data_IF_782676554250
#
_entry.id   IF_782676554250
#
_cell.length_a   1.000
_cell.length_b   1.000
_cell.length_c   1.000
_cell.angle_alpha   90.00
_cell.angle_beta   90.00
_cell.angle_gamma   90.00
#
_symmetry.space_group_name_H-M   'P 1'
#
loop_
_entity.id
_entity.type
_entity.pdbx_description
1 polymer ?
#
# COMPACT_ATOMS: atom_id res chain seq x y z
N UNK A 1 2.04 -31.78 39.21
CA UNK A 1 1.15 -32.33 38.59
C UNK A 1 0.15 -31.26 37.57
N UNK A 2 0.05 -30.10 38.11
CA UNK A 2 -0.36 -29.14 37.20
C UNK A 2 0.82 -28.44 36.80
N UNK A 3 2.04 -28.27 37.25
CA UNK A 3 3.16 -27.48 36.17
C UNK A 3 3.78 -28.58 35.34
N UNK A 4 3.79 -29.49 35.47
CA UNK A 4 4.17 -30.41 34.85
C UNK A 4 3.20 -30.45 33.21
N UNK A 5 1.67 -29.97 33.05
CA UNK A 5 1.18 -30.14 32.29
C UNK A 5 1.26 -28.94 31.26
N UNK A 6 1.64 -27.51 32.40
CA UNK A 6 1.61 -26.60 31.53
C UNK A 6 2.79 -26.04 30.73
N UNK A 7 3.88 -26.91 31.19
CA UNK A 7 5.33 -27.47 30.48
C UNK A 7 5.12 -28.33 29.17
N UNK A 8 4.04 -29.01 29.10
CA UNK A 8 4.40 -30.05 28.28
C UNK A 8 3.52 -29.35 26.68
N UNK A 9 2.26 -28.49 27.40
CA UNK A 9 1.79 -27.55 26.89
C UNK A 9 2.48 -26.57 25.67
N UNK A 10 3.48 -26.31 26.61
CA UNK A 10 4.10 -24.90 25.80
C UNK A 10 5.26 -25.81 24.71
N UNK A 11 5.72 -26.68 25.09
CA UNK A 11 6.62 -27.82 24.16
C UNK A 11 6.01 -27.99 22.81
N UNK A 12 4.54 -28.89 23.33
CA UNK A 12 3.64 -29.13 22.18
C UNK A 12 3.15 -27.80 21.16
N UNK A 13 3.08 -26.76 21.88
CA UNK A 13 2.62 -25.55 21.14
C UNK A 13 4.02 -24.99 20.12
N UNK A 14 4.85 -24.90 21.34
CA UNK A 14 6.26 -24.87 19.86
C UNK A 14 6.78 -26.20 19.18
N UNK A 15 6.27 -27.25 18.51
CA UNK A 15 6.41 -28.02 17.87
C UNK A 15 5.25 -28.08 16.62
N UNK A 16 4.23 -27.48 16.84
CA UNK A 16 3.35 -27.18 15.90
C UNK A 16 3.34 -26.03 14.81
N UNK A 17 4.06 -25.13 15.49
CA UNK A 17 4.66 -23.64 14.74
C UNK A 17 6.16 -23.77 14.52
N UNK A 18 6.44 -24.36 13.35
CA UNK A 18 7.74 -24.61 12.87
C UNK A 18 8.51 -23.55 13.57
N UNK A 19 9.90 -23.75 13.88
CA UNK A 19 10.73 -22.74 14.41
C UNK A 19 10.86 -21.41 13.36
N UNK A 20 10.68 -20.43 13.83
CA UNK A 20 10.45 -19.75 13.08
C UNK A 20 12.67 -18.81 12.57
N UNK A 21 12.97 -19.78 11.91
CA UNK A 21 14.53 -19.51 11.99
C UNK A 21 14.65 -17.88 11.78
N UNK A 22 15.46 -17.14 12.24
CA UNK A 22 15.75 -15.95 12.38
C UNK A 22 16.35 -16.03 10.93
N UNK A 23 16.20 -15.55 10.11
CA UNK A 23 16.80 -14.67 8.75
C UNK A 23 16.84 -13.36 8.76
N UNK A 24 18.25 -13.44 7.79
CA UNK A 24 19.00 -12.45 7.28
C UNK A 24 18.23 -12.23 5.99
N UNK A 25 17.08 -11.15 5.95
CA UNK A 25 16.79 -10.38 4.63
C UNK A 25 16.96 -9.23 4.18
N UNK A 26 17.76 -9.41 2.70
CA UNK A 26 18.18 -7.82 2.35
C UNK A 26 16.67 -7.61 1.35
N UNK A 27 16.39 -5.70 1.65
CA UNK A 27 15.39 -5.14 1.27
C UNK A 27 16.23 -4.72 -0.23
N UNK A 28 16.03 -4.75 -0.89
CA UNK A 28 16.60 -3.93 -2.26
C UNK A 28 15.57 -3.04 -2.55
N UNK A 29 16.03 -1.42 -2.89
CA UNK A 29 15.28 -0.84 -3.75
C UNK A 29 15.81 0.28 -4.42
N UNK A 30 15.61 1.10 -5.11
CA UNK A 30 16.33 1.79 -6.48
C UNK A 30 15.91 3.59 -5.69
N UNK A 31 15.55 3.56 -4.78
CA UNK A 31 14.72 5.20 -4.27
C UNK A 31 15.78 4.65 -2.77
N UNK A 32 15.19 6.14 -2.34
CA UNK A 32 16.38 6.42 -0.90
C UNK A 32 14.89 6.03 0.66
N UNK A 33 15.50 5.64 1.12
CA UNK A 33 14.54 5.19 2.62
C UNK A 33 15.15 5.81 3.92
N UNK A 34 14.34 6.52 5.07
CA UNK A 34 13.10 6.73 4.91
C UNK A 34 12.48 8.04 4.00
N UNK A 35 11.71 8.04 3.96
CA UNK A 35 10.51 9.12 2.96
C UNK A 35 9.85 10.18 3.94
N UNK A 36 10.14 11.13 3.95
CA UNK A 36 9.53 12.17 5.00
C UNK A 36 8.34 12.69 4.40
N UNK A 37 7.79 13.09 3.06
CA UNK A 37 6.76 13.60 2.54
C UNK A 37 5.27 12.63 1.53
N UNK A 38 5.89 12.51 0.64
CA UNK A 38 5.34 11.61 -0.34
C UNK A 38 6.45 10.58 -0.75
N UNK A 39 5.49 9.53 -1.17
CA UNK A 39 6.20 8.03 -1.25
C UNK A 39 5.54 6.91 -0.60
N UNK A 40 4.94 5.97 -1.60
CA UNK A 40 4.12 5.12 -0.94
C UNK A 40 5.16 3.52 -0.84
N UNK A 41 5.66 3.21 -2.04
CA UNK A 41 6.34 2.20 -2.16
C UNK A 41 7.51 2.13 -1.08
N UNK A 42 8.10 3.42 -1.07
CA UNK A 42 9.52 3.58 0.34
C UNK A 42 9.02 3.42 1.87
N UNK A 43 7.76 3.91 1.96
CA UNK A 43 6.77 3.68 3.48
C UNK A 43 6.36 2.42 3.43
N UNK A 44 6.00 1.38 2.50
CA UNK A 44 5.81 0.39 2.58
C UNK A 44 7.15 -0.67 2.92
N UNK A 45 8.01 -0.09 2.34
CA UNK A 45 9.62 -1.14 2.32
C UNK A 45 9.63 -1.00 3.82
N UNK A 46 9.59 0.61 4.32
CA UNK A 46 10.22 0.63 5.51
C UNK A 46 9.45 -0.07 6.67
N UNK A 47 8.29 0.14 6.33
CA UNK A 47 7.41 -0.69 7.64
C UNK A 47 7.72 -2.14 7.40
N UNK A 48 7.70 -2.96 6.38
CA UNK A 48 7.87 -3.76 6.37
C UNK A 48 9.18 -4.49 7.05
N UNK A 49 10.38 -4.25 6.47
CA UNK A 49 11.36 -4.04 7.50
C UNK A 49 11.37 -3.53 8.75
N UNK A 50 10.73 -2.67 9.06
CA UNK A 50 10.80 -2.55 10.78
C UNK A 50 9.77 -3.76 11.30
N UNK A 51 9.18 -4.08 10.78
CA UNK A 51 8.25 -5.01 11.51
C UNK A 51 9.00 -6.62 10.93
N UNK A 52 9.58 -7.06 10.48
CA UNK A 52 10.74 -8.03 10.34
C UNK A 52 11.34 -8.05 11.52
N UNK A 53 12.28 -6.77 11.81
CA UNK A 53 13.29 -6.85 13.05
C UNK A 53 12.59 -7.10 14.38
N UNK A 54 10.98 -6.43 14.19
CA UNK A 54 10.28 -6.77 15.42
C UNK A 54 10.26 -8.26 16.18
N UNK A 55 9.78 -8.74 14.52
CA UNK A 55 9.35 -10.22 14.42
C UNK A 55 11.11 -11.06 15.06
N UNK A 56 11.97 -10.49 14.91
CA UNK A 56 13.52 -11.08 15.56
C UNK A 56 14.36 -11.56 14.17
N UNK A 57 13.90 -10.82 13.06
CA UNK A 57 14.82 -10.88 11.80
C UNK A 57 15.75 -10.27 11.78
N UNK A 58 16.61 -10.57 11.26
CA UNK A 58 17.66 -9.40 10.63
C UNK A 58 17.48 -8.82 9.16
N UNK A 59 17.69 -7.48 9.24
CA UNK A 59 17.29 -6.76 7.90
C UNK A 59 18.64 -5.64 7.81
N UNK A 60 19.23 -6.18 6.08
CA UNK A 60 20.10 -5.05 5.65
C UNK A 60 19.34 -4.54 4.62
N UNK A 61 19.44 -3.29 4.13
CA UNK A 61 19.06 -2.69 3.17
C UNK A 61 20.17 -2.38 1.61
N UNK A 62 19.61 -2.50 0.32
CA UNK A 62 20.59 -1.94 -0.69
C UNK A 62 19.91 -1.36 -1.21
N UNK A 63 19.90 0.26 -0.85
CA UNK A 63 19.03 1.39 -1.77
C UNK A 63 19.65 2.80 -2.32
N UNK A 64 19.58 3.81 -2.63
CA UNK A 64 19.87 4.56 -2.96
C UNK A 64 20.93 5.73 -2.06
N UNK A 65 21.10 6.57 -2.90
CA UNK A 65 22.08 7.12 -2.01
C UNK A 65 21.03 8.41 -1.06
N UNK A 66 22.49 8.67 0.52
CA UNK A 66 21.08 9.42 1.34
C UNK A 66 20.32 8.56 2.33
N UNK A 67 19.88 7.22 2.05
CA UNK A 67 18.91 6.59 2.78
C UNK A 67 19.69 6.50 4.18
N UNK A 68 19.23 6.13 5.21
CA UNK A 68 19.33 5.30 6.85
C UNK A 68 18.53 4.82 7.10
N UNK A 69 18.84 4.10 7.69
CA UNK A 69 18.05 3.66 9.06
C UNK A 69 18.24 2.26 10.21
N UNK A 70 18.15 2.73 11.26
CA UNK A 70 18.81 2.93 12.82
C UNK A 70 18.52 1.27 13.16
N UNK A 71 17.10 0.34 12.69
CA UNK A 71 16.85 -0.84 12.71
C UNK A 71 17.68 -1.83 12.17
N UNK A 72 17.88 -1.40 10.47
CA UNK A 72 18.81 -2.39 10.15
C UNK A 72 20.42 -3.19 10.47
N UNK A 73 20.32 -4.17 10.05
CA UNK A 73 22.00 -4.32 10.22
C UNK A 73 22.88 -3.66 9.20
N UNK A 74 22.44 -3.35 8.66
CA UNK A 74 22.99 -3.06 7.06
C UNK A 74 22.25 -1.99 6.45
N UNK A 75 22.78 -0.77 5.93
CA UNK A 75 22.23 0.29 5.12
C UNK A 75 23.51 0.61 3.85
N UNK A 76 23.45 0.13 3.01
CA UNK A 76 24.13 0.27 1.71
C UNK A 76 23.60 0.52 0.23
N UNK A 77 24.29 1.44 -0.50
CA UNK A 77 24.25 2.30 -1.84
C UNK A 77 23.90 0.99 -2.75
N UNK A 78 22.58 1.00 -3.80
CA UNK A 78 22.44 -0.18 -4.12
C UNK A 78 23.62 0.88 -5.36
N UNK A 79 24.47 0.21 -6.55
CA UNK A 79 25.15 0.31 -7.36
C UNK A 79 24.94 -0.13 -8.55
N UNK A 80 24.25 0.53 -9.72
CA UNK A 80 23.52 -0.76 -10.93
C UNK A 80 25.06 -0.65 -12.16
N UNK A 81 26.34 -0.24 -11.63
CA UNK A 81 27.36 -0.53 -12.44
C UNK A 81 28.62 -1.93 -11.79
N UNK A 82 27.93 -2.43 -10.97
CA UNK A 82 28.70 -3.44 -10.07
C UNK A 82 27.68 -4.61 -9.86
N UNK A 83 28.06 -5.77 -10.39
CA UNK A 83 27.00 -7.12 -10.82
C UNK A 83 26.56 -7.18 -9.58
N UNK A 84 25.02 -7.03 -9.12
CA UNK A 84 24.16 -6.99 -7.98
C UNK A 84 24.68 -8.16 -7.26
N UNK A 85 25.24 -9.69 -7.47
CA UNK A 85 25.63 -10.66 -6.66
C UNK A 85 27.08 -10.41 -5.39
N UNK A 86 27.58 -9.40 -6.56
CA UNK A 86 28.83 -8.88 -5.87
C UNK A 86 28.44 -7.66 -4.66
N UNK A 87 27.53 -7.31 -4.67
CA UNK A 87 26.68 -5.99 -3.66
C UNK A 87 25.55 -6.49 -2.33
N UNK A 88 25.27 -8.34 -2.36
CA UNK A 88 24.98 -8.89 -1.32
C UNK A 88 25.43 -9.26 -0.28
N UNK A 89 25.69 -8.70 1.12
CA UNK A 89 26.16 -8.99 2.22
C UNK A 89 26.04 -10.54 2.36
N UNK A 90 27.52 -10.97 2.89
CA UNK A 90 27.30 -12.16 3.43
C UNK A 90 26.20 -12.86 4.80
N UNK A 91 26.16 -13.44 4.63
CA UNK A 91 25.06 -14.24 5.60
C UNK A 91 23.18 -14.04 5.40
N UNK A 92 22.98 -13.27 4.23
CA UNK A 92 21.48 -12.88 3.64
C UNK A 92 20.96 -14.35 2.95
N UNK A 93 19.97 -14.51 3.99
CA UNK A 93 19.28 -15.81 3.43
C UNK A 93 18.57 -15.79 2.55
N UNK A 94 17.70 -14.34 2.09
CA UNK A 94 16.83 -14.53 1.20
C UNK A 94 16.48 -12.52 0.99
N UNK A 95 16.86 -12.41 -0.25
CA UNK A 95 16.69 -11.39 -1.46
C UNK A 95 15.22 -10.98 -1.43
N UNK A 96 14.83 -9.69 -1.28
CA UNK A 96 13.27 -9.03 -1.82
C UNK A 96 13.90 -7.96 -2.66
N UNK A 97 13.83 -8.18 -3.99
CA UNK A 97 13.77 -7.12 -4.68
C UNK A 97 12.40 -6.27 -4.81
N UNK A 98 12.56 -4.83 -4.79
CA UNK A 98 11.41 -4.05 -5.13
C UNK A 98 11.73 -2.78 -6.48
N UNK A 99 12.58 -3.36 -7.26
CA UNK A 99 13.52 -2.24 -8.08
C UNK A 99 14.07 -3.86 -9.13
N UNK A 100 14.19 -3.42 -10.71
CA UNK A 100 15.10 -4.19 -11.51
C UNK A 100 16.72 -4.06 -10.78
N UNK A 101 17.25 -5.47 -10.93
CA UNK A 101 18.29 -5.37 -10.84
C UNK A 101 19.15 -5.91 -12.28
N UNK A 102 20.72 -5.52 -12.00
CA UNK A 102 21.51 -6.23 -13.67
C UNK A 102 21.53 -7.74 -13.59
N UNK A 103 21.42 -8.38 -12.64
CA UNK A 103 21.35 -9.49 -12.71
C UNK A 103 20.73 -9.97 -12.00
N UNK A 104 20.05 -11.89 -11.87
CA UNK A 104 19.21 -12.85 -11.18
C UNK A 104 20.27 -13.36 -9.90
N UNK A 105 19.47 -12.43 -8.48
CA UNK A 105 20.32 -13.39 -7.49
C UNK A 105 20.83 -14.42 -7.21
N UNK A 106 21.80 -14.84 -7.19
CA UNK A 106 22.54 -16.54 -7.07
C UNK A 106 21.63 -16.93 -5.18
N UNK A 107 21.11 -16.23 -4.74
CA UNK A 107 20.19 -16.35 -3.15
C UNK A 107 18.89 -16.76 -3.34
N UNK A 108 18.16 -17.42 -2.82
CA UNK A 108 16.51 -17.27 -2.70
C UNK A 108 16.21 -16.12 -2.68
N UNK A 109 15.05 -15.88 -3.67
CA UNK A 109 14.64 -14.23 -3.79
C UNK A 109 13.32 -14.14 -4.53
N UNK A 110 12.72 -13.04 -4.12
CA UNK A 110 11.05 -13.31 -4.73
C UNK A 110 11.62 -11.20 -4.81
N UNK A 111 10.36 -10.64 -5.96
CA UNK A 111 10.38 -9.70 -6.44
C UNK A 111 9.10 -8.59 -6.42
N UNK A 112 8.77 -7.86 -5.71
CA UNK A 112 7.58 -7.01 -5.38
C UNK A 112 7.36 -5.89 -6.64
N UNK A 113 6.51 -5.92 -7.53
CA UNK A 113 5.61 -5.14 -8.22
C UNK A 113 5.23 -4.28 -7.94
N UNK A 114 5.14 -3.00 -7.34
CA UNK A 114 4.61 -2.08 -6.66
C UNK A 114 3.69 -1.19 -7.72
N UNK A 115 4.04 -1.59 -9.35
CA UNK A 115 2.87 -0.39 -9.60
C UNK A 115 2.28 -0.97 -10.78
N UNK A 116 1.08 -0.19 -12.22
CA UNK A 116 1.55 -1.00 -13.28
C UNK A 116 2.51 -0.85 -14.03
N UNK A 117 2.82 -1.71 -14.95
CA UNK A 117 3.90 -1.85 -16.42
C UNK A 117 2.72 -1.99 -17.42
N UNK A 118 3.27 -1.53 -18.44
CA UNK A 118 2.54 -1.39 -19.69
C UNK A 118 3.46 -2.66 -20.62
N UNK A 119 4.63 -3.35 -19.85
CA UNK A 119 5.78 -3.75 -20.58
C UNK A 119 4.79 -5.44 -20.51
N UNK A 120 4.93 -5.95 -21.78
CA UNK A 120 4.10 -7.49 -22.25
C UNK A 120 5.11 -8.18 -21.73
N UNK A 121 6.62 -7.94 -21.54
CA UNK A 121 7.32 -9.16 -21.82
C UNK A 121 7.17 -9.76 -20.00
N UNK A 122 7.42 -10.93 -20.10
CA UNK A 122 6.93 -12.06 -18.87
C UNK A 122 7.84 -11.73 -17.54
N UNK A 123 7.31 -11.62 -16.69
CA UNK A 123 7.64 -11.42 -15.08
C UNK A 123 8.79 -11.99 -14.92
N UNK A 124 9.40 -11.59 -13.71
CA UNK A 124 10.20 -12.75 -13.00
C UNK A 124 9.20 -14.04 -12.31
N UNK A 125 9.49 -15.35 -12.46
CA UNK A 125 8.57 -16.05 -11.82
C UNK A 125 8.50 -16.19 -10.38
N UNK A 126 9.63 -15.66 -9.40
CA UNK A 126 9.33 -15.05 -8.37
C UNK A 126 8.50 -13.83 -7.85
N UNK A 127 7.73 -13.14 -8.89
CA UNK A 127 7.25 -12.02 -8.72
C UNK A 127 5.99 -12.32 -7.82
N UNK A 128 5.44 -10.97 -6.67
CA UNK A 128 4.98 -11.32 -5.88
C UNK A 128 3.82 -9.80 -6.30
N UNK A 129 2.82 -9.50 -6.25
CA UNK A 129 1.95 -8.62 -6.60
C UNK A 129 1.21 -7.56 -5.10
N UNK A 130 1.08 -6.40 -5.53
CA UNK A 130 0.64 -5.99 -3.96
C UNK A 130 -0.96 -5.79 -3.62
N UNK A 131 -1.89 -6.48 -4.51
CA UNK A 131 -3.45 -6.98 -4.38
C UNK A 131 -3.55 -7.91 -5.45
N UNK A 132 -4.60 -8.53 -5.25
CA UNK A 132 -5.63 -9.45 -5.74
C UNK A 132 -5.72 -9.46 -7.09
N UNK A 133 -6.12 -8.37 -7.35
CA UNK A 133 -6.87 -7.66 -8.76
C UNK A 133 -5.62 -7.20 -9.33
N UNK A 134 -4.21 -6.70 -8.62
CA UNK A 134 -2.81 -6.85 -9.30
C UNK A 134 -2.37 -7.85 -10.12
N UNK A 135 -2.62 -9.03 -9.32
CA UNK A 135 -2.11 -10.54 -9.67
C UNK A 135 -2.39 -11.41 -10.97
N UNK A 136 -4.11 -11.17 -10.69
CA UNK A 136 -5.05 -11.39 -11.77
C UNK A 136 -4.45 -10.83 -13.07
N UNK A 137 -4.46 -9.15 -12.92
CA UNK A 137 -4.27 -8.47 -14.27
C UNK A 137 -2.98 -9.36 -15.33
N UNK A 138 -2.09 -9.72 -14.13
CA UNK A 138 -0.59 -10.85 -14.82
C UNK A 138 -1.10 -12.38 -14.93
N UNK A 139 -2.43 -12.74 -14.81
CA UNK A 139 -2.21 -14.24 -14.85
C UNK A 139 -1.67 -14.96 -13.35
N UNK A 140 -1.90 -14.35 -12.45
CA UNK A 140 -1.21 -14.59 -11.23
C UNK A 140 -1.78 -14.63 -9.73
N UNK A 141 -1.42 -15.45 -9.06
CA UNK A 141 -2.14 -15.79 -7.67
C UNK A 141 -1.52 -15.60 -6.64
N UNK A 142 -0.30 -14.88 -6.87
CA UNK A 142 0.58 -14.30 -6.07
C UNK A 142 0.75 -12.82 -5.41
N UNK A 143 0.14 -12.77 -4.19
CA UNK A 143 0.30 -10.91 -3.52
C UNK A 143 -0.02 -11.25 -2.55
N UNK A 144 0.63 -10.25 -1.71
CA UNK A 144 0.84 -9.40 -0.39
C UNK A 144 0.14 -8.21 -0.63
N UNK A 145 -1.17 -8.08 0.47
CA UNK A 145 -1.49 -6.51 0.08
C UNK A 145 -0.60 -5.46 1.19
N UNK A 146 -0.30 -4.51 0.97
CA UNK A 146 0.54 -3.33 1.24
C UNK A 146 -0.28 -3.37 3.12
N UNK A 147 0.55 -3.24 4.12
CA UNK A 147 0.39 -2.97 5.36
C UNK A 147 0.67 -1.84 5.88
N UNK A 148 0.01 -1.07 6.68
CA UNK A 148 0.47 -0.31 7.55
C UNK A 148 1.00 -0.01 8.41
N UNK A 149 2.03 0.62 9.32
CA UNK A 149 2.28 0.85 10.71
C UNK A 149 1.50 1.42 11.05
N UNK A 150 0.68 1.03 12.43
CA UNK A 150 -0.08 1.85 13.05
C UNK A 150 0.18 3.06 14.05
N UNK A 151 1.52 2.78 14.31
CA UNK A 151 2.58 3.42 15.36
C UNK A 151 3.05 4.71 14.85
N UNK A 152 3.00 5.02 13.43
CA UNK A 152 3.25 6.28 12.50
C UNK A 152 2.13 6.94 12.44
N UNK A 153 0.70 6.25 12.47
CA UNK A 153 -0.47 6.95 12.59
C UNK A 153 -1.03 7.46 13.90
N UNK A 154 -0.61 6.38 14.91
CA UNK A 154 -1.34 6.67 16.40
C UNK A 154 -2.67 7.32 16.41
N UNK A 155 -2.98 7.66 17.34
CA UNK A 155 -4.84 7.53 18.07
C UNK A 155 -5.47 7.76 16.42
N UNK A 156 -6.36 7.41 16.31
CA UNK A 156 -7.14 7.49 15.19
C UNK A 156 -8.13 8.59 15.12
N UNK A 157 -8.80 9.01 16.44
CA UNK A 157 -9.49 10.06 16.87
C UNK A 157 -10.80 9.80 16.44
N UNK A 158 -11.37 8.99 16.66
CA UNK A 158 -12.71 8.79 16.35
C UNK A 158 -13.89 9.00 16.59
N UNK A 159 -13.50 9.75 17.88
CA UNK A 159 -14.63 10.82 18.58
C UNK A 159 -14.34 11.96 18.58
N UNK A 160 -13.87 12.63 17.18
CA UNK A 160 -13.44 13.80 16.57
C UNK A 160 -14.44 14.26 15.90
N UNK A 161 -14.73 15.58 15.75
CA UNK A 161 -15.65 16.16 15.02
C UNK A 161 -15.65 16.38 13.44
N UNK A 162 -16.25 15.92 12.77
CA UNK A 162 -16.06 15.85 11.45
C UNK A 162 -16.96 17.05 10.84
N UNK A 163 -16.45 17.50 9.73
CA UNK A 163 -17.17 18.37 8.90
C UNK A 163 -16.76 18.60 7.22
N UNK A 164 -15.95 17.58 6.60
CA UNK A 164 -15.68 18.00 5.37
C UNK A 164 -15.00 16.32 4.69
N UNK A 165 -15.49 16.00 3.90
CA UNK A 165 -14.77 15.11 3.14
C UNK A 165 -12.97 15.30 2.78
N UNK A 166 -12.45 14.47 2.29
CA UNK A 166 -11.05 14.83 1.58
C UNK A 166 -11.06 13.95 -0.07
N UNK A 167 -9.99 14.37 -0.51
CA UNK A 167 -9.44 13.39 -1.64
C UNK A 167 -7.95 13.28 -0.70
N UNK A 168 -7.07 11.88 -1.36
CA UNK A 168 -5.80 11.85 -0.74
C UNK A 168 -4.61 11.26 -1.53
N UNK A 169 -3.83 12.19 -2.53
CA UNK A 169 -3.38 11.63 -3.83
C UNK A 169 -2.62 13.24 -4.22
N UNK A 170 -1.87 12.55 -5.62
CA UNK A 170 -1.42 13.62 -6.29
C UNK A 170 -2.30 14.14 -7.12
N UNK A 171 -2.95 15.09 -6.81
CA UNK A 171 -3.64 15.61 -7.68
C UNK A 171 -3.68 16.57 -9.33
N UNK A 172 -2.08 16.53 -9.39
CA UNK A 172 -1.86 16.32 -10.70
C UNK A 172 -1.76 15.16 -11.85
N UNK A 173 -1.70 14.22 -10.77
CA UNK A 173 -2.18 12.62 -11.56
C UNK A 173 -3.42 12.66 -12.20
N UNK A 174 -3.85 12.82 -13.53
CA UNK A 174 -5.03 12.82 -14.01
C UNK A 174 -5.85 11.44 -13.77
N UNK A 175 -4.68 9.92 -13.57
CA UNK A 175 -5.74 9.18 -13.40
C UNK A 175 -6.11 9.09 -12.08
N UNK A 176 -6.08 9.66 -10.75
CA UNK A 176 -6.34 9.77 -9.56
C UNK A 176 -7.68 10.50 -9.89
N UNK A 177 -7.84 11.31 -10.36
CA UNK A 177 -9.24 11.96 -10.68
C UNK A 177 -10.07 13.14 -10.10
N UNK A 178 -9.18 14.02 -9.02
CA UNK A 178 -9.06 14.87 -8.11
C UNK A 178 -10.74 15.52 -9.17
N UNK A 179 -11.07 15.57 -10.55
CA UNK A 179 -11.81 16.40 -11.02
C UNK A 179 -13.19 15.93 -10.51
N UNK A 180 -13.29 14.81 -10.62
CA UNK A 180 -14.48 13.69 -10.22
C UNK A 180 -14.71 13.51 -8.79
N UNK A 181 -13.74 14.10 -7.92
CA UNK A 181 -13.69 13.99 -6.72
C UNK A 181 -14.47 15.48 -6.30
N UNK A 182 -14.16 16.19 -7.32
CA UNK A 182 -14.55 17.94 -7.07
C UNK A 182 -15.96 17.79 -7.42
N UNK A 183 -16.18 17.20 -8.45
CA UNK A 183 -17.83 17.25 -8.99
C UNK A 183 -18.73 16.07 -8.10
N UNK A 184 -17.99 15.25 -7.57
CA UNK A 184 -18.79 14.53 -6.12
C UNK A 184 -19.16 15.62 -5.19
N UNK A 185 -18.33 16.26 -4.95
CA UNK A 185 -18.18 16.72 -3.64
C UNK A 185 -19.37 18.02 -3.93
N UNK A 186 -19.27 18.61 -5.23
CA UNK A 186 -20.15 19.94 -5.96
C UNK A 186 -21.57 19.42 -5.69
N UNK A 187 -21.71 18.27 -6.60
CA UNK A 187 -23.22 17.75 -6.22
C UNK A 187 -23.75 16.98 -5.19
N UNK A 188 -22.82 16.86 -4.17
CA UNK A 188 -23.35 16.41 -2.71
C UNK A 188 -23.31 17.66 -1.65
N UNK A 189 -23.22 18.38 -1.90
CA UNK A 189 -23.14 20.00 -1.29
C UNK A 189 -22.34 20.10 -0.51
N UNK A 190 -21.11 19.23 -0.20
CA UNK A 190 -20.39 18.67 0.94
C UNK A 190 -19.27 19.73 0.69
N UNK A 191 -18.28 20.27 2.03
CA UNK A 191 -17.25 20.42 2.02
C UNK A 191 -16.35 19.39 1.47
N UNK A 192 -14.89 19.67 0.55
CA UNK A 192 -14.07 18.68 0.30
C UNK A 192 -12.21 19.68 0.25
N UNK A 193 -11.32 18.44 1.02
CA UNK A 193 -10.59 18.80 1.58
C UNK A 193 -9.28 17.77 -0.03
N UNK A 194 -8.34 18.79 -0.58
CA UNK A 194 -7.70 18.09 -1.29
C UNK A 194 -6.13 17.90 -0.77
N UNK A 195 -5.91 16.56 -0.23
CA UNK A 195 -4.41 16.20 0.41
C UNK A 195 -3.56 16.09 -0.67
N UNK A 196 -2.74 16.97 -1.42
CA UNK A 196 -1.96 16.68 -2.05
C UNK A 196 -1.73 17.47 -3.73
N UNK A 197 -2.11 18.22 -3.72
CA UNK A 197 -2.70 19.17 -4.87
C UNK A 197 -2.74 20.77 -4.59
N UNK A 198 -2.63 21.71 -5.35
CA UNK A 198 -3.10 22.62 -5.69
C UNK A 198 -3.72 23.21 -6.31
N UNK A 199 -4.54 24.73 -6.03
CA UNK A 199 -6.02 25.18 -6.54
C UNK A 199 -5.86 25.29 -8.46
N UNK A 200 -5.05 25.84 -8.48
CA UNK A 200 -4.47 26.46 -9.75
C UNK A 200 -3.50 25.05 -10.08
N UNK A 201 -3.44 24.45 -11.14
CA UNK A 201 -2.85 23.17 -11.95
C UNK A 201 -2.40 23.50 -13.43
N UNK A 202 -1.47 23.47 -13.77
CA UNK A 202 -0.73 23.19 -15.28
C UNK A 202 -0.11 21.85 -15.62
N UNK A 203 0.70 21.51 -14.71
CA UNK A 203 1.03 20.40 -14.83
C UNK A 203 -0.50 18.86 -15.15
N UNK A 204 -0.29 17.92 -16.12
CA UNK A 204 -0.86 17.42 -17.17
C UNK A 204 -2.39 18.00 -17.27
N UNK A 205 -2.18 19.15 -17.53
CA UNK A 205 -3.59 19.69 -18.19
C UNK A 205 -3.94 20.76 -17.28
N UNK A 206 -4.99 22.04 -17.48
CA UNK A 206 -5.31 22.88 -16.82
C UNK A 206 -6.53 22.54 -15.93
N UNK A 207 -6.32 23.22 -14.46
CA UNK A 207 -7.25 23.05 -13.83
C UNK A 207 -6.96 24.47 -12.78
N UNK A 208 -8.24 24.97 -12.36
CA UNK A 208 -9.02 25.82 -11.47
C UNK A 208 -10.29 25.62 -11.05
N UNK A 209 -10.47 25.90 -10.22
CA UNK A 209 -11.11 25.53 -9.05
C UNK A 209 -11.70 26.49 -7.79
N UNK A 210 -12.92 27.57 -8.20
CA UNK A 210 -13.49 29.05 -7.93
C UNK A 210 -14.24 28.24 -6.55
N UNK A 211 -14.98 27.50 -6.56
CA UNK A 211 -15.99 26.56 -5.57
C UNK A 211 -15.10 26.86 -3.84
N UNK A 212 -15.81 27.91 -3.10
CA UNK A 212 -15.51 27.90 -1.65
C UNK A 212 -15.00 26.94 -0.77
N UNK A 213 -16.25 25.79 -1.44
CA UNK A 213 -16.25 24.65 -0.28
C UNK A 213 -15.09 23.66 -0.90
N UNK A 214 -14.38 23.71 -1.53
CA UNK A 214 -12.96 23.29 -2.54
C UNK A 214 -11.98 23.40 -1.88
N UNK A 215 -10.81 23.37 -0.83
CA UNK A 215 -9.82 23.18 -0.54
C UNK A 215 -8.33 22.70 -0.53
N UNK A 216 -7.31 23.26 -1.12
CA UNK A 216 -6.17 22.99 -1.12
C UNK A 216 -5.12 22.45 0.04
N UNK A 217 -4.79 21.78 0.15
CA UNK A 217 -3.97 21.69 1.32
C UNK A 217 -2.73 21.69 0.86
N UNK A 218 -2.14 21.43 -0.09
CA UNK A 218 -1.06 21.03 -0.41
C UNK A 218 -0.66 19.33 -0.59
N UNK A 219 0.84 19.10 -0.78
CA UNK A 219 1.23 17.61 -0.34
C UNK A 219 1.58 17.84 1.26
N UNK A 220 0.91 16.42 2.06
CA UNK A 220 1.08 17.07 3.59
C UNK A 220 1.66 15.34 4.36
N UNK A 221 2.04 14.74 4.98
CA UNK A 221 2.83 14.24 5.08
C UNK A 221 2.47 14.08 6.72
N UNK A 222 3.02 12.62 7.78
CA UNK A 222 3.05 12.72 8.97
C UNK A 222 1.97 13.70 9.35
N UNK A 223 2.06 13.96 10.88
CA UNK A 223 0.99 14.38 11.59
C UNK A 223 -0.06 15.20 10.98
N UNK A 224 0.72 16.28 9.86
CA UNK A 224 -0.05 17.22 9.39
C UNK A 224 -1.34 16.52 8.34
N UNK A 225 -0.88 14.94 7.94
CA UNK A 225 -1.87 15.21 7.32
C UNK A 225 -2.86 13.81 8.09
N UNK A 226 -2.30 13.55 9.21
CA UNK A 226 -3.19 12.13 10.02
C UNK A 226 -4.08 12.83 10.68
N UNK A 227 -4.10 14.63 11.42
CA UNK A 227 -5.24 15.65 11.69
C UNK A 227 -5.77 16.11 10.67
N UNK A 228 -5.77 16.29 9.50
CA UNK A 228 -6.68 16.51 8.20
C UNK A 228 -7.45 15.09 8.51
N UNK A 229 -6.98 13.97 8.06
CA UNK A 229 -7.96 12.79 8.06
C UNK A 229 -8.82 12.41 9.25
N UNK A 230 -8.11 13.02 10.46
CA UNK A 230 -9.24 12.99 12.24
C UNK A 230 -10.32 13.86 11.89
N UNK A 231 -10.12 14.94 11.27
CA UNK A 231 -11.59 15.85 10.96
C UNK A 231 -12.21 15.74 9.68
N UNK A 232 -12.24 14.42 8.95
CA UNK A 232 -12.75 14.33 7.59
C UNK A 232 -14.06 13.11 8.20
N UNK A 233 -14.74 13.28 7.14
CA UNK A 233 -15.95 12.03 7.14
C UNK A 233 -15.80 10.81 6.34
N UNK A 234 -15.06 11.15 4.83
CA UNK A 234 -14.88 10.08 4.36
C UNK A 234 -13.91 10.74 2.93
N UNK A 235 -13.27 9.65 2.24
CA UNK A 235 -12.60 9.39 1.37
C UNK A 235 -13.42 9.71 -0.16
N UNK A 236 -12.90 10.37 -0.67
CA UNK A 236 -13.49 10.62 -2.34
C UNK A 236 -12.19 10.55 -3.40
N UNK A 237 -12.49 8.97 -4.16
CA UNK A 237 -11.36 9.08 -4.38
C UNK A 237 -11.66 7.76 -5.66
N UNK A 238 -12.38 8.59 -7.02
CA UNK A 238 -12.94 8.04 -8.04
C UNK A 238 -11.78 7.52 -9.15
N UNK A 239 -11.12 7.17 -8.96
CA UNK A 239 -9.55 6.74 -9.86
C UNK A 239 -10.45 6.62 -11.17
N UNK A 240 -9.35 6.44 -12.62
CA UNK A 240 -9.79 6.30 -13.79
C UNK A 240 -8.29 4.77 -14.10
N UNK A 241 -8.22 4.31 -13.41
CA UNK A 241 -7.04 3.53 -13.74
C UNK A 241 -7.52 2.05 -12.83
N UNK A 242 -6.94 1.04 -13.16
CA UNK A 242 -6.37 0.03 -12.06
C UNK A 242 -5.55 0.52 -11.44
N UNK A 243 -6.55 0.53 -9.98
CA UNK A 243 -5.29 1.32 -8.83
C UNK A 243 -4.45 -0.33 -8.39
N UNK A 244 -3.08 -0.10 -8.39
CA UNK A 244 -2.31 -1.73 -7.88
C UNK A 244 -2.91 -1.59 -6.50
N UNK A 245 -2.92 -1.21 -5.40
CA UNK A 245 -2.96 -0.99 -3.81
C UNK A 245 -4.22 0.17 -3.37
N UNK A 246 -3.83 1.50 -3.37
CA UNK A 246 -4.09 2.36 -2.72
C UNK A 246 -4.16 2.51 -0.92
N UNK A 247 -3.42 2.81 -0.87
CA UNK A 247 -2.68 3.26 0.31
C UNK A 247 -3.46 4.86 1.02
N UNK A 248 -3.77 5.69 0.27
CA UNK A 248 -4.83 6.63 0.91
C UNK A 248 -6.05 5.59 1.08
N UNK A 249 -6.62 4.77 0.52
CA UNK A 249 -8.11 4.13 1.11
C UNK A 249 -7.91 3.67 2.31
N UNK A 250 -6.80 2.96 2.32
CA UNK A 250 -5.91 1.89 3.95
C UNK A 250 -5.81 3.11 5.22
N UNK A 251 -5.34 4.20 4.91
CA UNK A 251 -5.02 5.48 5.83
C UNK A 251 -5.81 5.88 5.91
N UNK A 252 -6.84 6.56 5.03
CA UNK A 252 -8.58 6.91 5.33
C UNK A 252 -9.10 5.91 6.24
N UNK A 253 -9.36 4.69 6.12
CA UNK A 253 -10.45 3.71 6.61
C UNK A 253 -9.46 3.88 8.28
N UNK A 254 -8.26 3.37 8.53
CA UNK A 254 -8.01 3.52 9.54
C UNK A 254 -8.74 4.55 10.39
N UNK A 255 -8.56 5.94 10.04
CA UNK A 255 -8.84 7.27 10.57
C UNK A 255 -10.83 6.89 10.66
N UNK A 256 -10.77 5.94 10.50
CA UNK A 256 -12.95 5.63 10.77
C UNK A 256 -13.34 6.73 9.39
N UNK A 257 -12.63 7.13 8.60
CA UNK A 257 -13.00 7.49 6.95
C UNK A 257 -13.51 6.56 6.12
N UNK A 258 -15.32 6.15 5.77
CA UNK A 258 -15.31 5.31 5.04
C UNK A 258 -14.79 5.87 3.51
N UNK A 259 -14.46 4.92 2.65
CA UNK A 259 -13.91 5.24 1.26
C UNK A 259 -15.42 5.22 0.25
N UNK A 260 -14.91 6.14 -0.83
CA UNK A 260 -15.98 6.02 -1.44
C UNK A 260 -15.35 6.23 -2.99
N UNK A 261 -14.98 5.85 -4.03
CA UNK A 261 -14.43 5.06 -5.03
C UNK A 261 -14.87 4.39 -6.28
N UNK A 262 -13.84 4.21 -7.56
CA UNK A 262 -14.49 3.82 -8.58
C UNK A 262 -14.17 2.18 -8.48
N UNK A 263 -14.79 1.10 -9.21
CA UNK A 263 -14.52 -0.62 -9.61
C UNK A 263 -13.67 -0.40 -9.82
N UNK A 264 -12.26 -0.09 -9.70
CA UNK A 264 -10.99 -0.38 -10.44
C UNK A 264 -10.02 -0.57 -9.87
N UNK A 265 -9.42 -1.73 -10.35
CA UNK A 265 -8.17 -2.43 -9.40
C UNK A 265 -8.65 -3.15 -8.00
N UNK A 266 -8.01 -2.28 -7.32
CA UNK A 266 -8.13 -3.28 -5.80
C UNK A 266 -8.94 -2.13 -4.81
N UNK A 267 -9.98 -1.30 -5.59
CA UNK A 267 -10.66 -0.54 -5.03
C UNK A 267 -12.02 -1.30 -4.36
N UNK A 268 -12.28 -2.47 -5.18
CA UNK A 268 -13.38 -3.37 -4.97
C UNK A 268 -12.86 -4.43 -4.15
N UNK A 269 -11.86 -4.77 -3.55
CA UNK A 269 -10.62 -5.79 -2.49
C UNK A 269 -10.88 -5.16 -1.46
N UNK A 270 -10.35 -3.67 -1.04
CA UNK A 270 -10.23 -3.05 -0.68
C UNK A 270 -11.59 -2.48 0.12
N UNK A 271 -12.34 -1.80 -0.48
CA UNK A 271 -13.78 -0.47 -0.22
C UNK A 271 -14.90 -1.94 0.00
N UNK A 272 -14.62 -3.09 0.86
CA UNK A 272 -15.45 -3.56 1.42
C UNK A 272 -17.08 -2.88 1.55
N UNK A 273 -18.32 -3.70 1.75
CA UNK A 273 -19.50 -2.76 2.06
C UNK A 273 -19.85 -2.08 3.29
N UNK A 274 -18.86 -2.62 4.42
CA UNK A 274 -19.01 -2.35 6.01
C UNK A 274 -17.82 -0.88 5.84
N UNK A 275 -17.41 -0.31 5.09
CA UNK A 275 -15.95 0.39 5.39
C UNK A 275 -16.32 1.30 4.15
N UNK A 276 -17.14 1.51 3.22
CA UNK A 276 -17.30 2.15 1.80
C UNK A 276 -18.36 1.95 1.00
N UNK A 277 -18.10 2.73 -0.18
CA UNK A 277 -18.86 2.11 -1.88
C UNK A 277 -18.07 2.54 -2.77
N UNK A 278 -18.17 1.55 -4.01
CA UNK A 278 -17.63 1.61 -5.01
C UNK A 278 -18.42 1.74 -6.60
N UNK A 279 -18.72 2.75 -7.04
CA UNK A 279 -19.26 2.65 -8.61
C UNK A 279 -18.50 3.71 -9.24
N UNK A 280 -19.19 3.54 -10.82
CA UNK A 280 -18.28 4.42 -12.07
C UNK A 280 -19.34 5.21 -12.30
N UNK A 281 -20.59 5.84 -11.61
CA UNK A 281 -21.61 6.61 -11.60
C UNK A 281 -21.50 7.95 -10.57
N UNK A 282 -21.74 8.29 -11.15
CA UNK A 282 -21.57 10.43 -10.19
C UNK A 282 -22.84 10.19 -9.27
N UNK A 283 -23.85 10.34 -9.88
CA UNK A 283 -24.83 10.01 -9.09
C UNK A 283 -24.86 9.13 -7.71
N UNK A 284 -24.79 7.58 -7.49
CA UNK A 284 -24.48 6.58 -6.88
C UNK A 284 -23.60 7.64 -5.61
N UNK A 285 -22.40 7.78 -6.30
CA UNK A 285 -21.88 8.11 -5.60
C UNK A 285 -21.61 9.67 -4.79
N UNK A 286 -22.42 10.30 -5.37
CA UNK A 286 -23.19 11.80 -4.92
C UNK A 286 -23.67 10.67 -3.69
N UNK A 287 -24.81 10.27 -3.95
CA UNK A 287 -25.86 9.48 -2.95
C UNK A 287 -24.84 8.95 -2.08
N UNK A 288 -23.96 8.17 -2.02
CA UNK A 288 -23.76 7.49 -0.93
C UNK A 288 -22.83 8.42 -0.69
N UNK A 289 -21.58 9.37 -1.00
CA UNK A 289 -21.27 10.52 0.01
C UNK A 289 -22.38 11.14 0.67
N UNK A 290 -23.54 11.51 0.54
CA UNK A 290 -25.25 12.29 1.30
C UNK A 290 -25.07 11.39 2.77
N UNK A 291 -25.07 10.05 2.45
CA UNK A 291 -25.47 8.86 3.74
C UNK A 291 -24.06 8.58 4.29
N UNK A 292 -23.13 9.17 4.31
CA UNK A 292 -21.93 8.47 4.71
C UNK A 292 -21.55 8.09 6.26
N UNK A 293 -22.61 9.04 7.04
CA UNK A 293 -22.97 9.03 8.59
C UNK A 293 -23.66 7.51 8.63
N UNK A 294 -23.85 6.79 7.91
CA UNK A 294 -24.37 5.26 7.75
C UNK A 294 -22.95 4.39 8.62
N UNK A 295 -21.89 4.81 8.20
CA UNK A 295 -20.83 3.56 8.23
C UNK A 295 -20.03 4.03 9.90
N UNK A 296 -19.75 2.85 10.35
CA UNK A 296 -19.60 3.09 11.70
C UNK A 296 -18.09 3.80 11.88
N UNK A 297 -17.51 4.03 12.07
CA UNK A 297 -16.06 4.85 12.12
C UNK A 297 -15.10 3.82 12.88
N UNK A 298 -15.49 3.08 14.23
CA UNK A 298 -15.04 2.28 14.91
C UNK A 298 -14.76 0.84 13.71
N UNK A 299 -15.63 0.51 13.49
CA UNK A 299 -16.20 -0.74 12.50
C UNK A 299 -14.65 -0.56 11.56
N UNK A 300 -15.08 0.79 10.37
CA UNK A 300 -13.90 1.05 9.60
C UNK A 300 -12.34 1.04 10.39
N UNK A 301 -12.04 1.53 10.87
CA UNK A 301 -10.06 1.52 11.64
C UNK A 301 -10.11 -0.26 11.92
N UNK A 302 -11.55 -0.59 12.99
CA UNK A 302 -11.07 -2.45 13.18
C UNK A 302 -11.02 -2.91 12.01
N UNK A 303 -11.63 -2.67 10.91
CA UNK A 303 -11.14 -3.76 9.87
C UNK A 303 -10.16 -3.40 8.87
N UNK A 304 -9.63 -1.92 9.02
CA UNK A 304 -8.11 -2.13 8.82
C UNK A 304 -6.74 -2.75 9.56
N UNK A 305 -6.84 -2.78 11.27
CA UNK A 305 -6.25 -3.52 12.36
C UNK A 305 -6.10 -4.87 11.76
N UNK A 306 -7.26 -5.71 11.65
CA UNK A 306 -7.32 -7.16 11.36
C UNK A 306 -6.73 -7.08 9.49
N UNK A 307 -6.99 -6.37 8.78
CA UNK A 307 -6.11 -6.92 7.59
C UNK A 307 -4.98 -6.26 6.68
N UNK A 308 -5.10 -4.58 7.22
CA UNK A 308 -3.79 -4.08 6.45
C UNK A 308 -3.15 -3.61 7.07
N UNK A 309 -2.11 -4.43 8.07
CA UNK A 309 -1.49 -3.85 9.13
C UNK A 309 0.19 -4.40 8.55
N UNK A 310 1.24 -3.50 9.19
CA UNK A 310 2.50 -4.06 8.70
C UNK A 310 3.02 -5.13 9.62
N UNK A 311 2.25 -5.58 10.73
CA UNK A 311 2.52 -7.01 10.69
C UNK A 311 1.45 -8.28 9.98
N UNK A 312 0.50 -8.36 9.36
CA UNK A 312 -0.31 -9.08 8.39
C UNK A 312 0.46 -8.95 7.00
N UNK A 313 0.85 -8.00 6.62
CA UNK A 313 2.23 -7.62 5.16
C UNK A 313 3.41 -8.58 5.72
N UNK A 314 3.97 -8.51 6.89
CA UNK A 314 5.48 -8.95 6.96
C UNK A 314 4.98 -10.44 7.48
N UNK A 315 3.77 -10.99 7.85
CA UNK A 315 3.67 -12.81 8.24
C UNK A 315 3.21 -13.38 6.52
N UNK A 316 2.91 -12.62 5.28
CA UNK A 316 2.17 -12.53 4.02
C UNK A 316 3.58 -13.17 3.19
N UNK A 317 4.70 -11.79 3.73
CA UNK A 317 5.59 -12.56 3.02
C UNK A 317 6.95 -13.13 3.69
N UNK A 318 7.03 -13.65 4.92
CA UNK A 318 7.64 -14.39 5.60
C UNK A 318 7.03 -15.99 5.41
N UNK A 319 5.76 -16.32 5.20
CA UNK A 319 5.32 -17.40 3.84
C UNK A 319 5.70 -17.39 2.82
N UNK A 320 5.70 -16.34 2.16
CA UNK A 320 6.64 -16.17 0.59
C UNK A 320 8.24 -16.46 0.51
N UNK A 321 8.78 -15.72 1.81
CA UNK A 321 10.54 -16.19 2.14
C UNK A 321 10.71 -17.21 2.05
N UNK A 322 9.51 -18.21 2.90
CA UNK A 322 9.79 -19.95 3.40
C UNK A 322 9.78 -20.53 2.20
N UNK A 323 8.68 -20.66 1.08
CA UNK A 323 8.88 -20.91 -0.69
C UNK A 323 10.03 -21.12 -1.17
N UNK A 324 10.33 -19.50 -1.36
CA UNK A 324 12.24 -19.24 -2.26
C UNK A 324 13.08 -20.18 -1.08
N UNK A 325 13.30 -20.11 0.32
CA UNK A 325 14.34 -20.61 0.88
C UNK A 325 13.80 -22.43 0.61
N UNK A 326 12.67 -23.29 0.58
CA UNK A 326 12.71 -24.45 0.18
C UNK A 326 12.45 -24.69 -1.02
N UNK A 327 13.27 -23.54 -2.14
CA UNK A 327 13.34 -23.94 -3.47
C UNK A 327 12.20 -24.03 -4.12
N UNK A 328 11.18 -23.52 -3.80
CA UNK A 328 9.43 -23.68 -4.62
C UNK A 328 10.15 -22.03 -5.49
N UNK A 329 8.84 -21.86 -6.61
CA UNK A 329 9.10 -20.99 -6.84
C UNK A 329 7.72 -20.22 -6.92
N UNK A 330 7.55 -19.04 -7.31
CA UNK A 330 5.82 -18.41 -6.32
C UNK A 330 4.95 -17.75 -7.38
N UNK A 331 5.21 -18.24 -8.67
CA UNK A 331 4.57 -19.02 -10.00
C UNK A 331 4.31 -19.63 -10.57
N UNK A 332 3.33 -20.48 -10.89
CA UNK A 332 3.53 -21.60 -11.80
C UNK A 332 3.89 -21.25 -13.39
N UNK A 333 3.78 -20.05 -13.95
CA UNK A 333 4.46 -19.64 -15.03
C UNK A 333 5.12 -18.18 -14.84
N UNK A 334 5.44 -17.39 -15.63
CA UNK A 334 5.92 -16.21 -15.51
C UNK A 334 4.71 -15.35 -15.70
N UNK A 335 5.08 -14.47 -14.96
CA UNK A 335 3.59 -13.40 -14.58
C UNK A 335 3.81 -12.60 -16.22
N UNK A 336 2.75 -12.13 -16.60
CA UNK A 336 2.55 -11.33 -17.91
C UNK A 336 1.34 -10.78 -17.97
N UNK A 337 1.44 -9.54 -18.53
CA UNK A 337 0.15 -9.01 -18.20
C UNK A 337 -0.91 -9.06 -19.38
N UNK A 338 -2.03 -9.85 -19.05
CA UNK A 338 -2.97 -10.49 -19.94
C UNK A 338 -4.07 -9.22 -20.69
N UNK A 339 -4.26 -8.54 -19.78
CA UNK A 339 -5.25 -7.31 -20.53
C UNK A 339 -4.62 -5.94 -20.23
N UNK A 340 -4.21 -5.12 -22.11
CA UNK A 340 -3.93 -4.07 -21.62
C UNK A 340 -5.03 -3.18 -21.67
N UNK A 341 -4.46 -2.13 -20.62
CA UNK A 341 -5.78 -0.93 -20.58
C UNK A 341 -6.00 -0.08 -21.50
N UNK A 342 -6.69 -0.46 -23.00
CA UNK A 342 -6.31 0.32 -23.83
C UNK A 342 -6.56 2.05 -23.63
N UNK A 343 -7.44 1.85 -23.07
CA UNK A 343 -8.19 3.70 -22.84
C UNK A 343 -7.46 4.47 -21.63
N UNK A 344 -7.00 5.47 -21.97
CA UNK A 344 -6.11 6.36 -20.52
C UNK A 344 -6.67 6.32 -19.51
N UNK A 345 -8.08 6.66 -19.36
CA UNK A 345 -8.90 7.01 -18.56
C UNK A 345 -10.23 5.80 -18.66
N UNK A 346 -10.64 5.40 -17.75
CA UNK A 346 -11.84 3.84 -17.46
C UNK A 346 -13.08 4.90 -17.30
N UNK A 347 -14.04 3.96 -17.78
CA UNK A 347 -15.22 4.82 -17.64
C UNK A 347 -15.64 5.38 -16.22
N UNK A 348 -16.11 6.54 -16.58
CA UNK A 348 -16.67 7.30 -15.18
C UNK A 348 -18.08 8.39 -16.11
N UNK A 349 -19.07 7.69 -15.18
CA UNK A 349 -20.39 8.10 -15.97
C UNK A 349 -21.49 8.92 -15.56
N UNK A 350 -22.00 9.69 -15.76
CA UNK A 350 -22.60 10.73 -14.92
C UNK A 350 -23.60 10.26 -14.02
#
# INVERSE_FOLDING_TARGET
MIRDIVFITNLLCESIFGVILNMHILLVNNTSIPVRTYGGTERVIWWLGKQLVQMGHQVSYLVAPGSYCEFATNVKVLDHKIPFNQQVPAGVDVVHLNCKVNETPKIPYLFTLHGNTNDQNPLDINTVFISKNHASRYGSDSYVHNGIDPEDYGDPGLNQPRNYFHFLGDAAWRVKNVRGAIKIAQKAQVKLRVIGGKRFNVNQGIRLTFDPRIRFDGMQGGLAKNNLLKGSKGLIFPVLWNEPFGLSIVESIYFGCPAFGTPYGSLQEIIQPEVGFVSNSISSLVDAVKNADQFDKKKCHEYVMANFTSTQMANHYLAKYEQVLNGHVLNDSAPQLTTIQQDKFLPFLP
#
